data_IF_102235353238
#
_entry.id   IF_102235353238
#
_cell.length_a   1.000
_cell.length_b   1.000
_cell.length_c   1.000
_cell.angle_alpha   90.00
_cell.angle_beta   90.00
_cell.angle_gamma   90.00
#
_symmetry.space_group_name_H-M   'P 1'
#
loop_
_entity.id
_entity.type
_entity.pdbx_description
1 polymer ?
#
# COMPACT_ATOMS: atom_id res chain seq x y z
N UNK A 1 9.35 13.42 19.33
CA UNK A 1 9.00 12.22 17.19
C UNK A 1 8.35 11.76 16.98
N UNK A 2 7.65 11.43 16.19
CA UNK A 2 7.17 10.62 15.51
C UNK A 2 8.36 9.29 15.11
N UNK A 3 7.92 8.55 15.31
CA UNK A 3 8.82 6.98 15.38
C UNK A 3 8.61 6.78 13.98
N UNK A 4 9.80 6.05 13.28
CA UNK A 4 9.95 5.68 11.85
C UNK A 4 8.91 4.28 11.39
N UNK A 5 8.02 3.90 10.87
CA UNK A 5 7.44 3.28 10.22
C UNK A 5 8.60 2.03 10.56
N UNK A 6 7.83 0.52 10.78
CA UNK A 6 8.72 -0.49 11.19
C UNK A 6 7.85 -1.78 10.23
N UNK A 7 8.89 -2.67 10.13
CA UNK A 7 8.20 -4.03 9.50
C UNK A 7 7.01 -4.57 10.28
N UNK A 8 6.69 -4.28 11.52
CA UNK A 8 6.18 -4.73 12.26
C UNK A 8 4.47 -3.88 12.90
N UNK A 9 5.27 -2.92 11.91
CA UNK A 9 3.74 -1.77 11.58
C UNK A 9 2.79 -2.20 10.65
N UNK A 10 3.85 -2.73 9.36
CA UNK A 10 3.12 -3.73 7.88
C UNK A 10 2.74 -5.15 8.61
N UNK A 11 3.35 -5.36 9.10
CA UNK A 11 2.95 -6.62 9.60
C UNK A 11 1.27 -6.68 10.08
N UNK A 12 1.10 -5.82 11.02
CA UNK A 12 -0.13 -5.36 11.83
C UNK A 12 -1.23 -4.59 10.97
N UNK A 13 -0.66 -4.04 10.11
CA UNK A 13 -1.71 -3.50 8.51
C UNK A 13 -2.08 -4.65 7.94
N UNK A 14 -1.38 -5.49 7.64
CA UNK A 14 -1.83 -6.67 6.49
C UNK A 14 -2.63 -7.42 7.15
N UNK A 15 -2.48 -7.91 9.00
CA UNK A 15 -3.69 -8.98 9.37
C UNK A 15 -5.20 -7.89 9.43
N UNK A 16 -4.83 -6.76 9.27
CA UNK A 16 -6.00 -5.89 9.82
C UNK A 16 -6.80 -6.18 8.62
N UNK A 17 -6.16 -5.81 7.04
CA UNK A 17 -6.44 -6.03 5.97
C UNK A 17 -6.94 -7.40 5.89
N UNK A 18 -6.37 -8.27 5.50
CA UNK A 18 -6.59 -9.61 5.50
C UNK A 18 -8.34 -9.64 6.54
N UNK A 19 -7.85 -9.53 7.74
CA UNK A 19 -9.11 -9.96 8.55
C UNK A 19 -10.44 -8.98 8.16
N UNK A 20 -10.28 -7.41 8.09
CA UNK A 20 -11.45 -6.94 7.49
C UNK A 20 -12.36 -7.37 5.78
N UNK A 21 -11.38 -8.08 4.79
CA UNK A 21 -11.70 -8.74 3.99
C UNK A 21 -11.90 -10.03 4.01
N UNK A 22 -11.95 -10.89 4.64
CA UNK A 22 -12.43 -12.15 5.16
C UNK A 22 -13.83 -11.63 5.78
N UNK A 23 -14.26 -10.55 6.62
CA UNK A 23 -15.43 -10.65 6.69
C UNK A 23 -16.46 -9.76 5.78
N UNK A 24 -15.77 -9.63 4.52
CA UNK A 24 -16.90 -9.83 3.63
C UNK A 24 -18.15 -10.83 3.21
N UNK A 25 -19.38 -10.24 3.00
CA UNK A 25 -20.32 -11.36 2.46
C UNK A 25 -20.03 -12.65 1.80
N UNK A 26 -20.52 -13.72 2.05
CA UNK A 26 -20.25 -14.27 0.62
C UNK A 26 -20.88 -14.10 -0.80
N UNK A 27 -21.64 -13.30 -0.98
CA UNK A 27 -22.15 -12.76 -2.14
C UNK A 27 -21.89 -11.50 -2.84
N UNK A 28 -20.96 -11.23 -2.17
CA UNK A 28 -20.32 -9.86 -1.84
C UNK A 28 -19.71 -9.41 -3.92
N UNK A 29 -19.92 -8.63 -3.69
CA UNK A 29 -19.64 -8.38 -5.87
C UNK A 29 -18.34 -7.37 -5.80
N UNK A 30 -17.25 -8.57 -6.00
CA UNK A 30 -15.83 -8.27 -5.91
C UNK A 30 -15.45 -7.21 -7.40
N UNK A 31 -16.60 -7.27 -8.07
CA UNK A 31 -16.30 -6.87 -9.75
C UNK A 31 -16.75 -4.93 -9.59
N UNK A 32 -17.07 -4.59 -8.36
CA UNK A 32 -17.36 -3.40 -8.00
C UNK A 32 -16.49 -2.69 -7.73
N UNK A 33 -16.69 -1.31 -8.99
CA UNK A 33 -15.58 0.13 -8.54
C UNK A 33 -14.96 -0.13 -6.81
N UNK A 34 -13.54 0.01 -6.76
CA UNK A 34 -13.26 0.50 -5.22
C UNK A 34 -13.20 1.57 -4.66
N UNK A 35 -13.72 2.50 -4.01
CA UNK A 35 -13.97 3.49 -4.22
C UNK A 35 -14.06 4.32 -5.13
N UNK A 36 -13.14 5.32 -5.36
CA UNK A 36 -13.44 6.20 -6.56
C UNK A 36 -12.28 5.93 -7.74
N UNK A 37 -11.19 4.73 -7.63
CA UNK A 37 -10.52 4.65 -8.68
C UNK A 37 -11.79 3.28 -9.57
N UNK A 38 -11.32 3.48 -11.04
CA UNK A 38 -11.15 2.79 -12.24
C UNK A 38 -10.76 1.60 -12.00
N UNK A 39 -10.75 0.89 -11.00
CA UNK A 39 -10.39 -0.51 -10.83
C UNK A 39 -11.50 -1.39 -9.89
N UNK A 40 -11.44 -2.51 -10.22
CA UNK A 40 -12.53 -3.10 -9.32
C UNK A 40 -11.70 -3.62 -7.92
N UNK A 41 -12.73 -3.79 -6.58
CA UNK A 41 -12.49 -4.23 -5.23
C UNK A 41 -11.37 -5.97 -5.83
N UNK A 42 -11.83 -6.88 -6.73
CA UNK A 42 -10.32 -7.46 -6.62
C UNK A 42 -9.14 -7.14 -7.78
N UNK A 43 -9.57 -6.46 -9.13
CA UNK A 43 -8.26 -5.66 -8.83
C UNK A 43 -7.45 -4.81 -8.03
N UNK A 44 -7.93 -4.10 -7.14
CA UNK A 44 -7.86 -2.96 -6.41
C UNK A 44 -6.50 -4.06 -5.22
N UNK A 45 -6.95 -5.43 -4.87
CA UNK A 45 -6.39 -6.15 -4.14
C UNK A 45 -5.50 -7.01 -4.71
N UNK A 46 -5.26 -7.65 -5.96
CA UNK A 46 -4.33 -7.99 -6.42
C UNK A 46 -3.19 -6.83 -6.69
N UNK A 47 -3.61 -5.16 -7.31
CA UNK A 47 -2.38 -4.24 -7.36
C UNK A 47 -2.09 -4.15 -5.96
N UNK A 48 -2.26 -4.37 -4.51
CA UNK A 48 -2.01 -4.09 -3.34
C UNK A 48 -0.90 -5.29 -3.27
N UNK A 49 -1.06 -6.71 -3.45
CA UNK A 49 -0.29 -7.55 -3.74
C UNK A 49 0.79 -7.44 -4.42
N UNK A 50 0.99 -7.03 -5.45
CA UNK A 50 1.41 -6.74 -6.55
C UNK A 50 2.93 -5.76 -6.36
N UNK A 51 2.30 -4.53 -5.59
CA UNK A 51 2.97 -3.29 -4.78
C UNK A 51 3.70 -4.11 -3.80
N UNK A 52 3.47 -4.70 -2.94
CA UNK A 52 3.96 -5.29 -1.92
C UNK A 52 5.10 -6.34 -2.35
N UNK A 53 4.74 -7.15 -3.27
CA UNK A 53 6.01 -7.83 -3.67
C UNK A 53 6.56 -7.37 -4.66
N UNK A 54 6.67 -6.28 -5.59
CA UNK A 54 7.56 -5.46 -6.00
C UNK A 54 8.63 -4.75 -5.48
N UNK A 55 8.48 -4.54 -3.96
CA UNK A 55 8.70 -3.90 -3.15
C UNK A 55 9.56 -4.59 -2.55
N UNK A 56 9.30 -5.79 -2.37
CA UNK A 56 10.06 -6.77 -1.35
C UNK A 56 10.92 -7.43 -2.76
N UNK A 57 10.74 -7.62 -3.69
CA UNK A 57 11.88 -7.74 -4.79
C UNK A 57 12.78 -6.99 -5.28
N UNK A 58 11.88 -5.47 -5.26
CA UNK A 58 13.31 -4.33 -5.45
C UNK A 58 14.06 -4.26 -4.33
N UNK A 59 13.67 -4.20 -3.00
CA UNK A 59 14.94 -4.63 -1.75
C UNK A 59 15.68 -5.52 -1.24
N UNK A 60 15.17 -6.96 -1.94
CA UNK A 60 15.63 -7.87 -1.81
C UNK A 60 16.71 -8.14 -2.36
N UNK A 61 17.43 -7.98 -3.30
CA UNK A 61 18.76 -8.79 -4.31
C UNK A 61 20.15 -7.75 -2.75
N UNK A 62 20.98 -8.53 -3.00
CA UNK A 62 22.05 -8.25 -2.17
C UNK A 62 22.96 -6.85 -2.84
N UNK A 63 22.24 -6.86 -4.00
CA UNK A 63 22.42 -5.33 -4.87
C UNK A 63 21.57 -4.71 -5.25
N UNK A 64 20.54 -4.45 -4.73
CA UNK A 64 19.42 -3.50 -5.05
C UNK A 64 19.47 -2.51 -6.15
N UNK A 65 18.56 -2.69 -7.32
CA UNK A 65 18.67 -1.70 -8.56
C UNK A 65 18.62 -0.08 -8.23
N UNK A 66 19.12 0.55 -7.85
CA UNK A 66 19.29 1.63 -7.95
C UNK A 66 18.78 3.17 -9.09
N UNK A 67 19.02 2.41 -10.40
CA UNK A 67 18.45 3.50 -11.28
C UNK A 67 16.89 2.75 -12.28
N UNK A 68 16.38 2.03 -11.59
CA UNK A 68 15.28 1.01 -12.58
C UNK A 68 14.56 -0.27 -11.31
N UNK A 69 13.89 -0.18 -12.05
CA UNK A 69 12.78 -1.51 -11.26
C UNK A 69 13.22 -2.55 -11.46
N UNK A 70 13.25 -3.66 -10.95
CA UNK A 70 13.52 -5.19 -11.24
C UNK A 70 12.47 -5.42 -12.42
N UNK A 71 13.19 -5.66 -13.60
CA UNK A 71 12.62 -6.06 -14.77
C UNK A 71 11.42 -7.90 -14.88
N UNK A 72 10.43 -7.28 -14.07
CA UNK A 72 9.29 -7.93 -14.49
C UNK A 72 8.68 -7.43 -15.83
N UNK A 73 7.95 -8.82 -16.25
CA UNK A 73 6.87 -8.44 -17.15
C UNK A 73 5.64 -8.65 -16.82
N UNK A 74 4.84 -7.29 -16.18
CA UNK A 74 3.47 -6.56 -15.89
C UNK A 74 2.74 -6.35 -17.38
N UNK A 75 1.28 -7.23 -16.91
CA UNK A 75 0.29 -6.85 -18.02
C UNK A 75 -1.37 -6.37 -17.57
N UNK A 76 -2.00 -5.60 -17.90
CA UNK A 76 -3.10 -5.32 -17.65
C UNK A 76 -4.28 -6.04 -18.02
N UNK A 77 -5.28 -6.70 -17.18
CA UNK A 77 -6.50 -7.67 -17.30
C UNK A 77 -7.45 -6.74 -18.03
N UNK A 78 -7.40 -5.57 -18.00
CA UNK A 78 -8.67 -4.79 -18.61
C UNK A 78 -8.46 -3.60 -19.42
N UNK A 79 -8.95 -2.88 -19.92
CA UNK A 79 -8.54 -1.79 -20.26
C UNK A 79 -8.37 -0.21 -18.99
N UNK A 80 -7.41 0.16 -19.13
CA UNK A 80 -7.57 1.10 -17.96
C UNK A 80 -6.99 0.53 -16.19
N UNK A 81 -6.93 -0.85 -16.12
CA UNK A 81 -7.00 -1.35 -15.71
C UNK A 81 -5.40 -1.15 -14.60
N UNK A 82 -4.58 -2.01 -13.18
CA UNK A 82 -3.46 -1.71 -13.12
C UNK A 82 -2.86 -2.71 -13.97
N UNK A 83 -1.08 -2.53 -13.93
CA UNK A 83 -0.64 -3.24 -14.49
C UNK A 83 0.43 -3.62 -13.55
N UNK A 84 0.01 -5.21 -13.64
CA UNK A 84 0.64 -6.46 -12.60
C UNK A 84 1.18 -7.73 -13.22
N UNK A 85 2.39 -7.75 -12.26
CA UNK A 85 2.76 -9.33 -12.44
C UNK A 85 2.36 -10.34 -11.68
N UNK A 86 1.92 -10.01 -10.33
CA UNK A 86 1.21 -10.66 -9.40
C UNK A 86 -0.28 -10.48 -9.95
N UNK A 87 -0.99 -11.85 -9.86
CA UNK A 87 -2.25 -12.26 -9.73
C UNK A 87 -3.23 -12.95 -9.05
N UNK A 88 -3.86 -13.26 -8.22
CA UNK A 88 -4.42 -14.55 -8.12
C UNK A 88 -5.33 -15.36 -8.94
N UNK A 89 -5.05 -16.69 -8.94
CA UNK A 89 -5.81 -17.68 -10.21
C UNK A 89 -7.35 -17.43 -9.74
N UNK A 90 -8.25 -17.17 -11.25
CA UNK A 90 -9.49 -16.94 -10.90
C UNK A 90 -10.42 -17.61 -10.13
N UNK A 91 -9.82 -19.28 -10.45
CA UNK A 91 -10.91 -20.04 -9.39
C UNK A 91 -10.63 -20.62 -8.17
N UNK A 92 -9.46 -19.74 -7.72
CA UNK A 92 -8.98 -19.69 -6.24
C UNK A 92 -10.34 -18.64 -5.40
N UNK A 93 -10.83 -17.63 -6.16
CA UNK A 93 -11.85 -17.16 -5.44
C UNK A 93 -11.45 -16.14 -4.59
N UNK A 94 -12.37 -15.37 -3.79
CA UNK A 94 -11.33 -14.93 -2.35
C UNK A 94 -10.78 -14.77 -1.60
N UNK A 95 -10.93 -16.59 -1.33
CA UNK A 95 -9.65 -17.33 -0.31
C UNK A 95 -7.94 -17.17 -1.12
N UNK A 96 -7.99 -17.53 -2.37
CA UNK A 96 -6.59 -17.25 -3.03
C UNK A 96 -6.87 -15.92 -3.22
N UNK A 97 -7.26 -15.15 -3.43
CA UNK A 97 -7.02 -13.39 -3.36
C UNK A 97 -6.11 -13.17 -1.94
N UNK A 98 -6.53 -13.16 -0.96
CA UNK A 98 -6.59 -13.04 0.68
C UNK A 98 -5.09 -13.72 0.52
N UNK A 99 -4.77 -15.33 0.08
CA UNK A 99 -3.60 -16.18 0.31
C UNK A 99 -2.53 -14.92 -0.32
N UNK A 100 -2.85 -14.91 -1.84
CA UNK A 100 -2.23 -14.15 -2.33
C UNK A 100 -1.45 -12.97 -2.09
N UNK A 101 -2.44 -12.16 -1.35
CA UNK A 101 -1.99 -10.77 -0.29
C UNK A 101 -1.40 -11.09 0.86
N UNK A 102 -1.82 -11.91 1.44
CA UNK A 102 -0.28 -12.28 2.62
C UNK A 102 0.51 -12.65 2.66
N UNK A 103 0.49 -13.77 1.32
CA UNK A 103 2.35 -14.27 1.01
C UNK A 103 3.07 -12.73 0.42
N UNK A 104 2.47 -12.18 -0.63
CA UNK A 104 3.30 -11.06 -1.05
C UNK A 104 3.38 -10.14 0.17
N UNK A 105 2.53 -9.75 1.17
CA UNK A 105 2.86 -8.60 2.56
C UNK A 105 3.75 -9.51 3.15
N UNK A 106 3.72 -10.90 3.54
CA UNK A 106 4.33 -11.75 4.22
C UNK A 106 6.39 -11.76 4.11
N UNK A 107 6.23 -11.71 2.51
CA UNK A 107 7.85 -11.47 1.92
C UNK A 107 7.96 -10.45 1.84
N UNK A 108 6.99 -9.15 1.88
CA UNK A 108 7.91 -7.89 2.03
C UNK A 108 8.30 -7.00 3.37
N UNK A 109 7.84 -7.75 4.60
CA UNK A 109 7.98 -7.69 6.21
C UNK A 109 9.41 -8.42 6.31
N UNK A 110 9.27 -9.71 6.02
CA UNK A 110 10.21 -10.20 6.02
C UNK A 110 11.92 -9.80 5.18
N UNK A 111 11.52 -9.35 4.47
CA UNK A 111 12.83 -8.80 3.49
C UNK A 111 12.86 -7.39 4.23
N UNK A 112 12.23 -6.19 4.45
CA UNK A 112 12.36 -4.97 4.94
C UNK A 112 13.32 -5.63 7.00
N UNK A 113 12.76 -6.67 7.38
CA UNK A 113 13.29 -7.18 8.17
C UNK A 113 14.42 -7.66 8.31
N UNK A 114 15.09 -7.92 7.07
CA UNK A 114 16.95 -8.43 7.29
C UNK A 114 17.80 -7.61 6.64
N UNK A 115 16.99 -6.34 5.74
CA UNK A 115 17.64 -5.44 5.04
C UNK A 115 18.32 -4.24 5.74
N UNK A 116 19.78 -4.37 5.50
CA UNK A 116 20.57 -3.57 6.57
C UNK A 116 19.67 -1.99 6.20
N UNK A 117 20.05 -0.91 7.14
CA UNK A 117 19.53 0.56 7.33
C UNK A 117 19.62 1.29 6.25
N UNK A 118 21.06 0.65 5.59
CA UNK A 118 21.83 1.87 4.81
C UNK A 118 21.73 1.42 3.33
N UNK A 119 21.30 0.41 3.34
CA UNK A 119 19.98 -0.40 1.81
C UNK A 119 19.51 0.73 0.97
N UNK A 120 19.78 1.27 -0.84
CA UNK A 120 18.84 1.82 -0.95
C UNK A 120 18.74 1.16 -2.49
N UNK A 121 17.70 1.09 -2.52
CA UNK A 121 17.05 0.86 -4.02
C UNK A 121 15.92 2.32 -4.77
N UNK A 122 15.72 1.59 -5.80
CA UNK A 122 15.02 2.64 -6.71
C UNK A 122 13.60 2.61 -6.81
N UNK A 123 13.24 4.01 -6.28
CA UNK A 123 11.42 4.51 -6.45
C UNK A 123 11.50 5.56 -7.14
N UNK A 124 10.31 5.59 -8.37
CA UNK A 124 10.55 6.82 -9.64
C UNK A 124 10.95 8.05 -8.58
N UNK A 125 10.34 8.05 -7.30
CA UNK A 125 10.14 9.17 -6.17
C UNK A 125 11.27 9.31 -5.24
N UNK A 126 12.40 8.77 -5.65
CA UNK A 126 13.27 8.69 -4.74
C UNK A 126 14.11 7.37 -4.25
N UNK A 127 15.44 7.42 -4.52
CA UNK A 127 15.89 6.36 -3.71
C UNK A 127 16.01 5.95 -2.19
N UNK A 128 14.64 5.16 -2.00
CA UNK A 128 14.78 4.52 -0.92
C UNK A 128 15.41 3.90 -0.21
N UNK A 129 15.12 3.81 1.51
CA UNK A 129 15.68 2.92 2.26
C UNK A 129 14.47 1.58 3.16
N UNK A 130 14.83 1.05 3.35
CA UNK A 130 14.06 0.14 4.31
C UNK A 130 12.61 0.43 5.05
N UNK A 131 12.76 1.33 5.48
CA UNK A 131 11.84 2.38 6.02
C UNK A 131 11.41 3.03 5.08
N UNK A 132 11.69 3.82 3.88
CA UNK A 132 10.94 3.92 2.99
C UNK A 132 9.75 3.18 2.13
N UNK A 133 10.29 2.16 1.83
CA UNK A 133 9.85 0.66 1.69
C UNK A 133 8.47 0.51 2.67
N UNK A 134 8.46 0.14 3.54
CA UNK A 134 8.11 -0.25 4.94
C UNK A 134 6.44 0.66 4.80
N UNK A 135 6.89 2.26 4.84
CA UNK A 135 6.54 3.25 4.63
C UNK A 135 5.43 3.68 3.51
N UNK A 136 5.91 3.14 2.16
CA UNK A 136 4.94 2.98 0.95
C UNK A 136 4.12 1.58 1.00
N UNK A 137 4.49 0.69 1.58
CA UNK A 137 3.89 -0.41 1.41
C UNK A 137 2.77 -0.21 2.65
N UNK A 138 2.81 0.39 3.80
CA UNK A 138 2.15 1.05 4.11
C UNK A 138 0.89 1.89 3.67
N UNK A 139 0.69 3.14 3.39
CA UNK A 139 0.47 3.87 2.45
C UNK A 139 -0.54 3.14 1.72
N UNK A 140 0.15 2.41 0.49
CA UNK A 140 -0.58 1.26 -0.18
C UNK A 140 -2.04 0.31 0.55
N UNK A 141 -1.59 -0.35 1.55
CA UNK A 141 -2.16 -1.58 2.12
C UNK A 141 -3.49 -0.20 2.90
N UNK A 142 -3.40 0.77 3.77
CA UNK A 142 -3.96 1.38 4.62
C UNK A 142 -4.78 2.05 3.61
N UNK A 143 -4.59 2.63 2.13
CA UNK A 143 -5.91 3.34 1.11
C UNK A 143 -6.05 2.72 0.32
N UNK A 144 -5.62 1.52 -0.13
CA UNK A 144 -6.37 0.38 -1.02
C UNK A 144 -7.59 -0.18 -0.05
N UNK A 145 -7.12 -0.80 0.67
CA UNK A 145 -8.13 -1.06 1.71
C UNK A 145 -8.82 -0.38 1.83
N UNK A 146 -8.86 1.12 2.23
CA UNK A 146 -10.06 1.94 2.26
C UNK A 146 -10.98 1.78 0.98
N UNK A 147 -10.68 1.59 -0.02
CA UNK A 147 -10.90 1.83 -1.59
C UNK A 147 -11.76 1.15 -1.81
N UNK A 148 -11.36 -0.82 -1.14
CA UNK A 148 -11.88 -1.89 -1.29
C UNK A 148 -13.05 -1.73 -0.55
N UNK A 149 -12.63 -0.67 0.78
CA UNK A 149 -14.40 -1.50 1.94
C UNK A 149 -15.32 -0.46 1.55
N UNK A 150 -14.82 0.79 1.04
CA UNK A 150 -15.84 1.50 0.05
C UNK A 150 -16.62 0.63 -0.71
N UNK A 151 -16.13 0.17 -1.73
CA UNK A 151 -16.92 -0.56 -2.79
C UNK A 151 -17.81 -1.85 -2.22
N UNK A 152 -17.19 -2.55 -1.45
CA UNK A 152 -17.55 -4.08 -0.62
C UNK A 152 -19.03 -3.10 0.71
N UNK A 153 -18.67 -2.01 0.92
CA UNK A 153 -19.22 -1.54 2.23
C UNK A 153 -19.27 -2.19 3.69
N UNK A 154 -17.59 -2.18 2.87
CA UNK A 154 -17.15 -2.64 4.86
C UNK A 154 -16.65 -1.29 5.80
N UNK A 155 -16.65 -1.66 7.06
CA UNK A 155 -15.97 -0.65 7.97
C UNK A 155 -14.49 -0.80 8.15
N UNK A 156 -13.88 0.03 7.85
CA UNK A 156 -12.65 0.63 7.71
C UNK A 156 -12.01 1.60 8.17
N UNK A 157 -10.99 2.18 9.30
CA UNK A 157 -10.63 2.72 9.93
C UNK A 157 -9.27 1.93 10.75
N UNK A 158 -7.56 2.71 9.96
CA UNK A 158 -6.97 1.90 10.54
C UNK A 158 -6.45 2.78 12.04
N UNK A 159 -5.37 1.98 12.38
CA UNK A 159 -4.76 2.81 14.27
C UNK A 159 -3.69 4.12 13.26
N UNK A 160 -4.39 5.05 14.26
CA UNK A 160 -3.80 6.16 14.07
C UNK A 160 -2.20 6.09 14.14
N UNK A 161 -1.28 5.28 14.90
CA UNK A 161 -0.13 5.34 15.48
C UNK A 161 0.61 5.20 13.60
N UNK A 162 -0.18 3.80 12.68
CA UNK A 162 -0.06 3.78 11.53
C UNK A 162 0.20 4.60 10.76
N UNK A 163 -1.11 5.66 10.71
CA UNK A 163 -1.49 6.78 9.80
C UNK A 163 0.06 7.42 9.83
N UNK A 164 -0.07 8.24 11.41
CA UNK A 164 0.93 8.97 11.69
C UNK A 164 2.99 9.14 11.54
N UNK A 165 2.92 7.61 11.55
CA UNK A 165 4.29 7.34 11.14
C UNK A 165 4.62 7.37 9.93
N UNK A 166 3.24 6.71 8.83
CA UNK A 166 3.28 6.71 7.27
C UNK A 166 3.25 8.69 7.14
N UNK A 167 2.49 9.58 7.37
CA UNK A 167 2.51 10.80 7.30
C UNK A 167 3.44 11.11 7.45
N UNK A 168 4.68 11.22 8.59
CA UNK A 168 5.23 12.02 9.34
C UNK A 168 6.88 11.14 7.90
N UNK A 169 6.86 9.96 8.03
CA UNK A 169 7.97 9.29 6.58
C UNK A 169 7.47 9.67 5.40
N UNK A 170 6.65 9.94 4.36
CA UNK A 170 6.02 10.20 3.20
C UNK A 170 5.44 11.36 2.56
N UNK A 171 4.98 12.18 3.92
CA UNK A 171 4.26 13.07 3.02
C UNK A 171 4.61 14.12 4.57
N UNK A 172 5.80 15.04 4.67
CA UNK A 172 6.75 15.84 5.64
C UNK A 172 5.97 17.27 4.83
N UNK A 173 5.00 17.50 3.53
CA UNK A 173 3.91 18.87 3.57
C UNK A 173 2.81 18.69 4.40
N UNK A 174 2.56 17.40 5.27
CA UNK A 174 1.04 17.42 5.75
C UNK A 174 1.29 17.84 6.86
N UNK A 175 0.49 18.76 7.85
CA UNK A 175 0.40 18.79 8.87
C UNK A 175 -0.16 17.60 9.69
N UNK A 176 0.53 17.49 10.75
CA UNK A 176 0.18 16.27 11.89
C UNK A 176 -0.72 17.01 12.36
N UNK A 177 -2.04 16.68 12.64
CA UNK A 177 -3.48 17.02 13.00
C UNK A 177 -3.67 15.65 14.01
N UNK A 178 -4.84 16.23 14.67
CA UNK A 178 -5.02 15.18 15.88
C UNK A 178 -5.88 14.11 15.15
N UNK A 179 -6.23 14.16 13.39
CA UNK A 179 -6.97 12.88 13.35
C UNK A 179 -6.39 12.37 12.11
N UNK A 180 -5.24 11.78 12.18
CA UNK A 180 -4.11 11.42 11.12
C UNK A 180 -4.90 10.50 9.94
N UNK A 181 -5.72 9.75 9.98
CA UNK A 181 -6.66 9.42 8.89
C UNK A 181 -7.19 9.59 8.26
N UNK A 182 -8.01 10.85 8.60
CA UNK A 182 -8.50 12.27 7.21
C UNK A 182 -7.24 12.90 6.75
N UNK A 183 -6.04 12.97 7.59
CA UNK A 183 -5.37 13.94 7.00
C UNK A 183 -4.46 12.61 6.03
N UNK A 184 -3.93 11.35 6.05
CA UNK A 184 -3.77 10.72 4.70
C UNK A 184 -4.56 10.10 3.61
N UNK A 185 -5.59 10.55 3.84
CA UNK A 185 -6.67 10.06 3.16
C UNK A 185 -6.54 11.47 1.94
N UNK A 186 -6.58 12.80 3.03
CA UNK A 186 -6.48 13.88 1.71
C UNK A 186 -5.37 13.83 1.34
N UNK A 187 -3.96 13.76 2.13
CA UNK A 187 -2.70 13.35 1.63
C UNK A 187 -2.16 12.73 -0.27
N UNK A 188 -3.01 11.67 -0.21
CA UNK A 188 -3.85 10.57 -1.03
C UNK A 188 -4.54 10.70 -2.33
N UNK A 189 -5.33 11.94 -1.87
CA UNK A 189 -6.82 12.60 -2.52
C UNK A 189 -7.71 11.82 -2.60
N UNK A 190 -8.08 11.39 -1.27
CA UNK A 190 -8.93 10.56 -1.44
C UNK A 190 -9.83 11.18 -0.09
N UNK A 191 -9.69 12.13 0.52
CA UNK A 191 -10.68 12.49 1.25
C UNK A 191 -10.95 14.17 1.10
N UNK A 192 -11.21 15.20 2.02
CA UNK A 192 -10.94 16.44 1.98
C UNK A 192 -10.70 16.54 3.70
N UNK A 193 -9.53 17.54 3.73
CA UNK A 193 -9.25 18.54 5.00
C UNK A 193 -9.73 19.62 5.17
N UNK A 194 -10.30 19.99 6.51
CA UNK A 194 -11.07 21.46 6.60
C UNK A 194 -9.60 22.88 6.44
N UNK A 195 -10.07 23.94 5.65
CA UNK A 195 -9.55 24.65 5.52
C UNK A 195 -8.78 24.57 4.19
N UNK A 196 -8.62 23.05 3.82
CA UNK A 196 -7.57 23.37 2.51
C UNK A 196 -8.38 22.59 1.30
N UNK A 197 -8.00 23.02 0.30
CA UNK A 197 -8.61 22.27 -1.14
C UNK A 197 -8.16 21.35 -1.51
N UNK A 198 -8.94 20.61 -1.98
CA UNK A 198 -8.92 18.66 -2.55
C UNK A 198 -7.57 18.41 -3.11
N UNK A 199 -6.59 17.53 -2.80
CA UNK A 199 -5.53 17.43 -3.38
C UNK A 199 -5.98 16.57 -4.38
N UNK A 200 -5.51 16.88 -6.04
CA UNK A 200 -5.84 16.67 -7.17
C UNK A 200 -4.69 16.09 -7.93
N UNK A 201 -3.32 16.81 -7.42
CA UNK A 201 -2.17 15.96 -7.35
C UNK A 201 -1.51 15.81 -6.33
N UNK A 202 -0.97 14.46 -6.14
CA UNK A 202 0.16 14.09 -4.97
C UNK A 202 1.45 13.06 -5.20
N UNK A 203 2.44 12.78 -4.44
CA UNK A 203 3.59 12.23 -4.71
C UNK A 203 4.15 12.30 -3.21
N UNK A 204 4.29 10.93 -2.64
CA UNK A 204 5.60 10.89 -1.50
C UNK A 204 6.59 10.98 -1.63
N UNK A 205 7.27 11.07 -0.84
CA UNK A 205 8.96 11.46 -0.86
C UNK A 205 9.39 10.03 -0.12
N UNK A 206 9.80 9.11 -1.16
CA UNK A 206 9.95 7.55 -1.25
C UNK A 206 12.22 7.94 -0.68
N UNK A 207 13.01 9.13 -0.81
CA UNK A 207 14.33 8.76 0.22
C UNK A 207 13.89 9.27 1.65
N UNK A 208 15.46 8.75 2.30
CA UNK A 208 14.71 9.30 3.55
C UNK A 208 15.80 10.96 3.62
N UNK A 209 15.04 11.48 4.50
CA UNK A 209 15.60 12.68 4.71
C UNK A 209 16.76 12.86 5.70
N UNK A 210 17.13 14.05 5.63
CA UNK A 210 18.32 14.19 6.80
C UNK A 210 18.13 14.74 8.53
#
# INVERSE_FOLDING_TARGET
MIESPTPDDLALALRLAVDTLSGAPADADWSRAAGTLGWSCRETVEHLADDLLAYAAQLGPARPPRERYVPFVATRRSPGGPNNFVRAEPESGVPGLLEVLEASGGLMVAVARVTPPEARAYHPWGLADPSGFVAMSLVETLVHLHDVSQGLGLPWTPPDHLCERTLARLFPDVPVTASPWPALLWATGRGSLPGRPARTEWRWYAAPRP
#
